data_IF_118384640664
#
_entry.id   IF_118384640664
#
_cell.length_a   1.000
_cell.length_b   1.000
_cell.length_c   1.000
_cell.angle_alpha   90.00
_cell.angle_beta   90.00
_cell.angle_gamma   90.00
#
_symmetry.space_group_name_H-M   'P 1'
#
loop_
_entity.id
_entity.type
_entity.pdbx_description
1 polymer ?
#
# COMPACT_ATOMS: atom_id res chain seq x y z
N UNK A 1 29.77 -13.06 8.62
CA UNK A 1 28.87 -13.43 7.69
C UNK A 1 28.60 -12.29 6.71
N UNK A 2 28.15 -12.78 5.12
CA UNK A 2 27.83 -12.49 3.89
C UNK A 2 26.68 -12.24 4.04
N UNK A 3 26.06 -10.69 3.66
CA UNK A 3 25.15 -9.99 3.62
C UNK A 3 24.88 -9.40 2.58
N UNK A 4 23.79 -9.90 1.53
CA UNK A 4 23.74 -9.17 0.83
C UNK A 4 21.90 -8.27 0.53
N UNK A 5 22.47 -7.20 -0.31
CA UNK A 5 21.29 -6.60 -0.70
C UNK A 5 21.20 -6.50 -2.09
N UNK A 6 20.04 -7.18 -2.69
CA UNK A 6 20.05 -6.56 -3.72
C UNK A 6 19.34 -6.23 -4.38
N UNK A 7 18.20 -5.03 -3.96
CA UNK A 7 17.77 -3.89 -4.54
C UNK A 7 17.00 -2.79 -3.65
N UNK A 8 17.65 -2.18 -3.32
CA UNK A 8 18.02 -1.18 -2.15
C UNK A 8 17.33 0.21 -2.34
N UNK A 9 17.73 0.44 -3.59
CA UNK A 9 17.04 1.63 -3.90
C UNK A 9 15.55 2.34 -3.59
N UNK A 10 14.97 1.89 -3.71
CA UNK A 10 13.49 2.34 -3.22
C UNK A 10 12.99 2.26 -1.75
N UNK A 11 14.11 1.54 -0.85
CA UNK A 11 13.67 1.30 0.35
C UNK A 11 15.04 3.11 0.55
N UNK A 12 16.03 2.91 0.47
CA UNK A 12 17.20 3.92 0.72
C UNK A 12 17.73 4.27 -0.49
N UNK A 13 17.47 5.17 -0.71
CA UNK A 13 17.84 6.05 -2.25
C UNK A 13 19.28 7.32 -1.67
N UNK A 14 19.90 6.61 -0.25
CA UNK A 14 21.08 7.58 0.25
C UNK A 14 20.53 8.54 1.64
N UNK A 15 19.10 8.35 1.80
CA UNK A 15 18.69 9.31 2.85
C UNK A 15 18.87 8.97 4.25
N UNK A 16 19.05 7.19 4.60
CA UNK A 16 19.14 6.49 5.74
C UNK A 16 20.23 5.88 6.01
N UNK A 17 20.78 5.71 7.20
CA UNK A 17 21.58 5.17 7.59
C UNK A 17 21.39 3.69 7.95
N UNK A 18 21.78 2.44 7.82
CA UNK A 18 21.47 0.87 8.12
C UNK A 18 21.52 0.63 9.32
N UNK A 19 22.08 1.21 9.90
CA UNK A 19 22.34 0.88 11.54
C UNK A 19 23.06 -0.27 11.78
N UNK A 20 22.45 -0.91 13.03
CA UNK A 20 22.67 -2.18 13.28
C UNK A 20 22.83 -3.08 12.05
N UNK A 21 22.15 -3.14 10.85
CA UNK A 21 21.60 -3.65 10.00
C UNK A 21 23.34 -4.06 9.15
N UNK A 22 24.32 -3.14 9.07
CA UNK A 22 25.39 -3.11 9.16
C UNK A 22 26.55 -3.57 9.77
N UNK A 23 26.08 -4.00 10.55
CA UNK A 23 27.56 -4.57 12.00
C UNK A 23 27.76 -5.82 11.86
N UNK A 24 26.47 -6.77 11.65
CA UNK A 24 26.37 -8.07 11.65
C UNK A 24 27.41 -9.09 10.71
N UNK A 25 28.28 -8.38 9.92
CA UNK A 25 29.04 -8.67 9.29
C UNK A 25 29.26 -7.94 7.66
N UNK A 26 29.88 -8.50 6.28
CA UNK A 26 30.52 -7.99 5.35
C UNK A 26 29.08 -7.75 4.71
N UNK A 27 28.69 -6.45 4.74
CA UNK A 27 27.30 -6.17 4.55
C UNK A 27 27.57 -5.42 2.56
N UNK A 28 27.13 -6.27 1.84
CA UNK A 28 27.26 -5.85 0.44
C UNK A 28 26.08 -4.99 -0.41
N UNK A 29 25.58 -4.35 -0.69
CA UNK A 29 24.58 -3.27 -0.67
C UNK A 29 24.77 -2.92 -2.73
N UNK A 30 23.37 -3.39 -3.28
CA UNK A 30 22.96 -3.26 -4.57
C UNK A 30 21.76 -2.21 -4.51
N UNK A 31 21.94 -1.19 -5.30
CA UNK A 31 20.73 -0.22 -5.62
C UNK A 31 19.60 -1.44 -6.74
N UNK A 32 20.12 -1.90 -7.87
CA UNK A 32 19.40 -2.38 -8.17
C UNK A 32 20.26 -3.72 -9.03
N UNK A 33 19.30 -4.86 -8.94
CA UNK A 33 19.88 -6.26 -9.70
C UNK A 33 19.03 -6.73 -10.30
N UNK A 34 19.94 -7.12 -11.99
CA UNK A 34 18.90 -7.63 -13.01
C UNK A 34 18.92 -9.11 -12.00
N UNK A 35 17.24 -9.65 -12.36
CA UNK A 35 17.09 -10.75 -12.49
C UNK A 35 17.67 -11.98 -12.74
N UNK A 36 19.07 -12.35 -14.03
CA UNK A 36 20.42 -12.78 -14.50
C UNK A 36 21.32 -12.97 -13.67
N UNK A 37 21.34 -11.66 -12.71
CA UNK A 37 22.84 -11.23 -12.29
C UNK A 37 22.14 -11.57 -10.15
N UNK A 38 20.94 -12.42 -10.01
CA UNK A 38 21.37 -12.39 -8.57
C UNK A 38 22.05 -13.56 -7.92
N UNK A 39 21.72 -14.63 -9.06
CA UNK A 39 22.98 -15.60 -8.56
C UNK A 39 24.48 -15.10 -8.49
N UNK A 40 24.99 -14.35 -9.48
CA UNK A 40 26.41 -14.11 -9.14
C UNK A 40 26.19 -13.55 -8.44
N UNK A 41 25.18 -12.08 -7.75
CA UNK A 41 25.68 -11.54 -6.91
C UNK A 41 25.57 -11.67 -5.33
N UNK A 42 25.12 -12.94 -5.25
CA UNK A 42 24.30 -13.62 -3.92
C UNK A 42 25.03 -14.55 -3.70
N UNK A 43 25.59 -15.56 -4.48
CA UNK A 43 27.07 -17.49 -4.97
C UNK A 43 27.65 -16.95 -3.83
N UNK A 44 28.02 -16.38 -2.62
CA UNK A 44 28.56 -16.18 -1.58
C UNK A 44 27.98 -15.69 -0.02
N UNK A 45 26.25 -15.49 -0.44
CA UNK A 45 25.55 -14.58 0.19
C UNK A 45 25.01 -15.51 1.28
N UNK A 46 25.25 -15.44 2.88
CA UNK A 46 24.40 -16.55 3.91
C UNK A 46 23.22 -15.60 4.24
N UNK A 47 22.99 -14.45 3.86
CA UNK A 47 21.68 -13.84 4.34
C UNK A 47 21.40 -12.84 2.88
N UNK A 48 20.30 -12.68 2.18
CA UNK A 48 20.29 -11.81 1.30
C UNK A 48 18.73 -11.35 2.14
N UNK A 49 18.82 -9.99 1.45
CA UNK A 49 17.79 -8.81 1.83
C UNK A 49 17.35 -8.35 0.38
N UNK A 50 16.19 -8.60 0.20
CA UNK A 50 15.55 -7.99 -0.88
C UNK A 50 14.32 -7.62 -0.86
N UNK A 51 13.42 -6.74 -2.23
CA UNK A 51 11.99 -6.19 -1.87
C UNK A 51 11.16 -6.64 -2.84
N UNK A 52 11.44 -6.49 -4.11
CA UNK A 52 10.91 -6.96 -5.13
C UNK A 52 11.54 -8.14 -5.77
N UNK A 53 13.15 -8.87 -5.66
CA UNK A 53 13.75 -9.74 -6.08
C UNK A 53 12.88 -10.84 -6.56
N UNK A 54 12.53 -12.07 -7.53
CA UNK A 54 12.05 -12.97 -7.65
C UNK A 54 12.96 -13.81 -6.78
N UNK A 55 12.64 -14.84 -6.23
CA UNK A 55 13.78 -15.90 -5.55
C UNK A 55 12.86 -16.99 -5.83
N UNK A 56 13.00 -18.24 -6.94
CA UNK A 56 12.69 -19.37 -7.52
C UNK A 56 13.20 -20.43 -7.25
N UNK A 57 12.71 -21.64 -7.13
CA UNK A 57 13.91 -22.93 -6.89
C UNK A 57 15.24 -23.14 -7.38
N UNK A 58 14.98 -22.66 -8.83
CA UNK A 58 16.51 -22.87 -9.50
C UNK A 58 17.35 -21.58 -8.90
N UNK A 59 16.73 -19.95 -8.63
CA UNK A 59 17.90 -20.00 -7.58
C UNK A 59 17.95 -20.16 -6.36
N UNK A 60 17.57 -20.71 -6.00
CA UNK A 60 17.95 -21.34 -4.52
C UNK A 60 18.80 -22.61 -4.64
N UNK A 61 18.64 -23.45 -5.38
CA UNK A 61 19.71 -24.63 -5.51
C UNK A 61 20.63 -23.90 -6.48
N UNK A 62 21.08 -22.71 -6.61
CA UNK A 62 22.65 -22.37 -6.69
C UNK A 62 23.17 -21.58 -5.71
N UNK A 63 22.12 -21.45 -4.17
CA UNK A 63 22.91 -20.66 -3.32
C UNK A 63 22.89 -21.43 -1.76
N UNK A 64 23.85 -22.27 -2.17
CA UNK A 64 24.00 -23.57 -1.18
C UNK A 64 24.28 -23.06 0.36
N UNK A 65 24.90 -21.58 0.32
CA UNK A 65 25.51 -21.08 1.66
C UNK A 65 24.18 -20.16 2.04
N UNK A 66 23.09 -19.93 1.13
CA UNK A 66 21.88 -18.92 2.18
C UNK A 66 21.18 -19.58 3.47
N UNK A 67 20.87 -19.44 3.94
CA UNK A 67 20.17 -19.58 5.33
C UNK A 67 18.83 -18.63 5.91
N UNK A 68 19.11 -17.18 5.27
CA UNK A 68 18.16 -16.46 5.73
C UNK A 68 17.87 -15.77 4.10
N UNK A 69 16.65 -15.32 3.75
CA UNK A 69 16.15 -13.80 3.48
C UNK A 69 15.38 -13.26 4.37
N UNK A 70 15.29 -11.72 4.10
CA UNK A 70 15.00 -10.58 4.70
C UNK A 70 13.85 -10.23 3.79
N UNK A 71 12.57 -10.33 3.64
CA UNK A 71 11.68 -9.26 2.60
C UNK A 71 11.43 -8.47 3.12
N UNK A 72 11.91 -6.70 2.96
CA UNK A 72 11.82 -5.03 3.35
C UNK A 72 10.44 -5.19 2.73
N UNK A 73 9.30 -5.57 3.24
CA UNK A 73 7.80 -5.58 2.59
C UNK A 73 6.91 -6.70 3.71
N UNK A 74 6.06 -6.04 3.78
CA UNK A 74 5.00 -6.87 4.73
C UNK A 74 4.66 -8.09 3.93
N UNK A 75 4.37 -7.95 2.21
CA UNK A 75 4.05 -8.83 1.21
C UNK A 75 5.38 -9.41 0.95
N UNK A 76 5.02 -11.02 0.84
CA UNK A 76 6.59 -11.74 0.64
C UNK A 76 6.12 -12.97 -1.34
N UNK A 77 5.43 -12.13 -1.60
CA UNK A 77 4.83 -13.22 -3.14
C UNK A 77 6.11 -13.28 -3.45
N UNK A 78 6.76 -12.61 -3.71
CA UNK A 78 8.50 -12.77 -4.51
C UNK A 78 9.23 -13.78 -3.89
N UNK A 79 8.66 -14.62 -2.90
CA UNK A 79 9.62 -15.71 -2.58
C UNK A 79 8.33 -17.20 -3.27
N UNK A 80 9.05 -18.27 -3.33
CA UNK A 80 8.82 -19.40 -3.60
C UNK A 80 9.00 -20.04 -1.96
N UNK A 81 7.88 -19.96 -1.02
CA UNK A 81 8.09 -20.67 0.19
C UNK A 81 8.61 -22.21 0.25
N UNK A 82 7.90 -23.04 -1.10
CA UNK A 82 8.08 -23.99 -0.59
C UNK A 82 9.63 -24.73 -1.22
N UNK A 83 10.23 -23.71 -2.30
CA UNK A 83 11.77 -24.00 -1.79
C UNK A 83 12.35 -23.67 -1.46
N UNK A 84 12.42 -22.30 -0.41
CA UNK A 84 12.42 -22.17 0.47
C UNK A 84 13.08 -23.11 1.79
N UNK A 85 11.79 -23.68 1.75
CA UNK A 85 11.70 -25.12 3.45
C UNK A 85 12.44 -26.24 2.82
N UNK A 86 12.24 -26.59 0.98
CA UNK A 86 13.56 -27.26 0.71
C UNK A 86 15.14 -27.07 1.00
N UNK A 87 15.17 -26.40 0.33
CA UNK A 87 16.98 -25.81 1.14
C UNK A 87 17.05 -25.00 1.90
N UNK A 88 16.37 -25.31 3.44
CA UNK A 88 16.22 -25.08 4.50
C UNK A 88 16.59 -23.47 4.49
N UNK A 89 16.12 -22.04 4.21
CA UNK A 89 16.09 -21.02 4.00
C UNK A 89 15.36 -20.76 4.68
N UNK A 90 15.66 -19.73 5.77
CA UNK A 90 14.49 -19.20 6.63
C UNK A 90 13.92 -17.78 6.09
N UNK A 91 13.10 -17.55 6.03
CA UNK A 91 12.26 -16.17 5.10
C UNK A 91 11.48 -15.50 6.42
N UNK A 92 11.90 -14.14 6.72
CA UNK A 92 11.54 -13.36 7.19
C UNK A 92 10.53 -12.46 6.49
N UNK A 93 9.80 -11.35 7.05
CA UNK A 93 9.18 -10.47 6.56
C UNK A 93 9.18 -9.62 7.35
N UNK A 94 8.65 -8.02 6.80
CA UNK A 94 8.43 -6.68 7.94
C UNK A 94 7.01 -6.35 8.39
N UNK A 95 6.11 -7.25 8.96
CA UNK A 95 4.67 -6.86 9.21
C UNK A 95 4.77 -5.36 10.13
N UNK A 96 3.29 -4.41 9.37
CA UNK A 96 3.01 -3.54 10.19
C UNK A 96 3.78 -2.10 10.12
N UNK A 97 5.00 -2.12 9.89
CA UNK A 97 6.21 -1.43 9.89
C UNK A 97 4.92 0.27 9.08
N UNK A 98 4.37 0.37 8.10
CA UNK A 98 3.60 1.62 7.12
C UNK A 98 1.99 1.64 8.33
N UNK A 99 2.02 0.87 9.13
CA UNK A 99 0.34 1.26 9.15
C UNK A 99 0.37 2.74 9.54
N UNK A 100 0.78 3.46 10.28
CA UNK A 100 0.58 4.89 10.15
C UNK A 100 1.01 5.94 8.95
N UNK A 101 1.88 5.49 8.13
CA UNK A 101 2.74 6.18 6.65
C UNK A 101 1.22 5.69 6.05
N UNK A 102 0.44 4.47 5.48
CA UNK A 102 -0.71 4.45 5.08
C UNK A 102 -1.63 5.07 4.88
N UNK A 103 -2.30 4.74 6.24
CA UNK A 103 -3.46 5.95 7.01
C UNK A 103 -3.14 7.03 6.91
N UNK A 104 -1.86 7.71 7.09
CA UNK A 104 -1.99 9.18 7.15
C UNK A 104 -1.86 9.41 5.18
N UNK A 105 -1.89 8.34 4.41
CA UNK A 105 -1.59 8.97 2.85
C UNK A 105 -3.01 8.65 2.21
N UNK A 106 -3.86 7.55 2.44
CA UNK A 106 -5.07 7.41 2.91
C UNK A 106 -6.00 8.73 2.83
N UNK A 107 -5.48 9.16 4.05
CA UNK A 107 -6.32 10.50 4.43
C UNK A 107 -5.76 11.72 3.48
N UNK A 108 -4.81 11.49 3.23
CA UNK A 108 -4.39 12.66 2.24
C UNK A 108 -4.84 12.83 0.99
N UNK A 109 -5.08 11.35 0.06
CA UNK A 109 -5.82 11.20 -0.87
C UNK A 109 -7.53 11.74 -1.12
N UNK A 110 -8.14 11.72 0.39
CA UNK A 110 -9.14 11.75 0.39
C UNK A 110 -8.97 13.40 0.39
N UNK A 111 -8.91 13.98 1.47
CA UNK A 111 -8.76 15.66 1.65
C UNK A 111 -8.06 16.27 0.82
N UNK A 112 -7.57 15.59 -0.76
CA UNK A 112 -7.28 15.93 -1.92
C UNK A 112 -8.88 16.09 -2.88
N UNK A 113 -9.08 15.32 -2.22
CA UNK A 113 -10.57 15.34 -3.28
C UNK A 113 -11.23 15.74 -2.54
N UNK A 114 -11.60 16.06 -1.60
CA UNK A 114 -12.57 16.99 -0.64
C UNK A 114 -12.73 18.65 -0.16
N UNK A 115 -11.52 18.64 -0.61
CA UNK A 115 -10.64 20.11 0.02
C UNK A 115 -9.94 20.92 -1.38
N UNK A 116 -9.67 19.96 -2.37
CA UNK A 116 -8.65 20.41 -3.41
C UNK A 116 -7.49 20.99 -3.34
N UNK A 117 -6.79 20.56 -2.57
CA UNK A 117 -5.32 21.77 -2.02
C UNK A 117 -4.65 22.05 -3.19
N UNK A 118 -4.34 20.87 -3.90
CA UNK A 118 -3.42 20.78 -4.86
C UNK A 118 -4.09 22.01 -6.05
N UNK A 119 -5.34 21.52 -6.27
CA UNK A 119 -5.83 22.66 -7.32
C UNK A 119 -6.00 23.38 -7.20
N UNK A 120 -6.31 24.23 -6.16
CA UNK A 120 -6.14 25.47 -5.99
C UNK A 120 -4.92 26.39 -5.47
N UNK A 121 -3.75 25.59 -5.19
CA UNK A 121 -2.62 25.95 -4.72
C UNK A 121 -2.31 26.06 -6.31
N UNK A 122 -2.43 25.30 -7.31
CA UNK A 122 -2.04 25.43 -8.99
C UNK A 122 -2.48 26.78 -9.45
N UNK A 123 -4.37 26.91 -9.54
CA UNK A 123 -4.60 27.50 -10.14
C UNK A 123 -4.03 29.07 -9.59
N UNK A 124 -3.58 29.05 -8.32
CA UNK A 124 -3.25 30.26 -7.50
C UNK A 124 -1.53 30.79 -7.99
N UNK A 125 -0.83 29.90 -8.54
CA UNK A 125 -0.06 29.85 -9.33
C UNK A 125 -0.06 30.68 -10.42
N UNK A 126 -1.52 30.62 -11.34
CA UNK A 126 -1.26 31.08 -12.26
C UNK A 126 -2.28 32.36 -11.84
N UNK A 127 -2.62 33.06 -11.06
CA UNK A 127 -3.30 34.46 -10.58
C UNK A 127 -4.81 34.23 -10.63
N UNK A 128 -5.11 33.26 -10.34
CA UNK A 128 -6.95 32.84 -10.22
C UNK A 128 -7.72 33.93 -9.43
N UNK A 129 -6.93 33.58 -8.36
CA UNK A 129 -7.42 34.74 -7.05
C UNK A 129 -6.90 36.24 -6.89
N UNK A 130 -5.98 36.60 -7.51
CA UNK A 130 -5.34 37.59 -7.42
C UNK A 130 -6.04 38.26 -9.08
N UNK A 131 -6.82 37.69 -9.52
CA UNK A 131 -7.63 38.75 -10.65
C UNK A 131 -9.21 38.20 -10.05
N UNK A 132 -9.41 37.84 -9.10
CA UNK A 132 -11.24 37.87 -8.62
C UNK A 132 -11.31 39.39 -8.06
N UNK A 133 -12.52 39.63 -8.18
CA UNK A 133 -13.11 40.81 -7.80
C UNK A 133 -13.66 40.31 -6.30
N UNK A 134 -13.54 38.77 -6.07
CA UNK A 134 -14.36 38.67 -4.44
C UNK A 134 -13.26 38.24 -3.73
N UNK A 135 -13.24 38.51 -2.41
CA UNK A 135 -12.35 38.10 -1.58
C UNK A 135 -12.32 36.56 -1.29
N UNK A 136 -13.40 35.79 -1.82
CA UNK A 136 -12.87 34.27 -2.26
C UNK A 136 -14.19 33.61 -3.22
N UNK A 137 -13.27 32.65 -3.57
CA UNK A 137 -13.67 32.28 -4.96
C UNK A 137 -13.41 30.55 -5.34
N UNK A 138 -14.34 29.73 -5.27
CA UNK A 138 -14.18 28.53 -5.63
C UNK A 138 -14.36 28.02 -7.24
N UNK A 139 -14.34 27.13 -8.03
CA UNK A 139 -14.66 26.73 -9.31
C UNK A 139 -15.23 24.98 -9.22
N UNK A 140 -14.83 24.52 -8.18
CA UNK A 140 -15.04 23.10 -7.87
C UNK A 140 -15.53 23.43 -6.36
N UNK A 141 -16.92 22.72 -5.77
CA UNK A 141 -16.95 21.81 -4.40
C UNK A 141 -16.31 21.53 -3.45
N UNK A 142 -16.01 22.03 -2.33
CA UNK A 142 -15.44 21.50 -0.83
C UNK A 142 -16.47 21.02 -0.12
N UNK A 143 -15.99 20.07 0.35
CA UNK A 143 -17.19 19.22 0.80
C UNK A 143 -16.43 19.12 2.27
N UNK A 144 -17.01 18.68 3.58
CA UNK A 144 -16.86 18.36 4.49
C UNK A 144 -17.19 16.45 4.80
N UNK A 145 -16.22 16.27 5.44
CA UNK A 145 -16.28 15.15 5.98
C UNK A 145 -16.92 14.42 7.04
N UNK A 146 -17.02 15.11 8.05
CA UNK A 146 -18.51 15.25 9.29
C UNK A 146 -19.93 14.91 8.52
N UNK A 147 -20.47 13.77 9.42
CA UNK A 147 -21.54 13.20 9.03
C UNK A 147 -21.46 12.53 8.14
N UNK A 148 -20.85 12.68 7.08
CA UNK A 148 -20.71 11.73 6.25
C UNK A 148 -20.44 10.45 6.41
N UNK A 149 -21.34 9.36 6.04
CA UNK A 149 -20.99 7.80 6.13
C UNK A 149 -19.63 7.10 5.08
N UNK A 150 -18.35 7.01 5.74
CA UNK A 150 -17.43 6.37 5.06
C UNK A 150 -17.31 5.21 5.37
N UNK A 151 -17.01 3.48 4.70
CA UNK A 151 -16.89 2.53 4.50
C UNK A 151 -15.57 2.09 4.64
N UNK A 152 -14.92 1.28 5.23
CA UNK A 152 -13.80 0.80 5.18
C UNK A 152 -13.70 -0.87 4.99
N UNK A 153 -13.54 -1.03 3.96
CA UNK A 153 -13.55 -2.63 3.71
C UNK A 153 -12.22 -3.41 3.98
N UNK A 154 -12.53 -4.04 5.02
CA UNK A 154 -10.93 -4.72 5.71
C UNK A 154 -10.75 -3.92 7.18
N UNK A 155 -10.50 -4.82 7.99
CA UNK A 155 -10.42 -4.34 9.36
C UNK A 155 -9.38 -4.77 9.78
N UNK A 156 -7.89 -4.65 9.49
CA UNK A 156 -6.65 -5.00 9.86
C UNK A 156 -6.20 -3.72 10.43
N UNK A 157 -4.91 -3.50 10.59
CA UNK A 157 -3.82 -2.50 11.29
C UNK A 157 -4.36 -1.42 10.72
N UNK A 158 -3.99 -1.13 9.14
CA UNK A 158 -4.55 0.04 8.45
C UNK A 158 -5.93 0.48 8.56
N UNK A 159 -6.55 -0.36 8.19
CA UNK A 159 -8.38 0.12 8.41
C UNK A 159 -8.77 0.79 9.57
N UNK A 160 -8.64 -0.06 10.34
CA UNK A 160 -8.63 0.35 12.09
C UNK A 160 -7.80 1.53 12.28
N UNK A 161 -6.72 2.10 11.71
CA UNK A 161 -6.45 3.28 11.89
C UNK A 161 -6.94 4.50 11.14
N UNK A 162 -6.97 4.18 9.98
CA UNK A 162 -8.00 4.94 9.07
C UNK A 162 -9.69 5.47 9.68
N UNK A 163 -10.05 4.17 9.96
CA UNK A 163 -11.10 4.23 10.93
C UNK A 163 -11.55 5.11 12.04
N UNK A 164 -9.95 5.40 12.96
CA UNK A 164 -9.66 5.99 14.04
C UNK A 164 -9.41 7.55 13.56
N UNK A 165 -8.57 8.08 12.38
CA UNK A 165 -8.47 9.21 12.37
C UNK A 165 -9.74 9.81 11.29
N UNK A 166 -10.38 9.04 10.83
CA UNK A 166 -11.65 9.60 10.38
C UNK A 166 -13.25 9.63 11.27
N UNK A 167 -13.10 9.20 12.46
CA UNK A 167 -13.82 9.17 13.63
C UNK A 167 -13.41 11.01 14.44
N UNK A 168 -12.20 11.04 13.97
CA UNK A 168 -11.85 12.57 14.59
C UNK A 168 -12.34 13.89 14.11
N UNK A 169 -12.83 13.42 12.07
CA UNK A 169 -13.13 14.12 11.83
C UNK A 169 -14.30 14.00 11.80
N UNK A 170 -15.43 13.69 12.40
CA UNK A 170 -16.86 13.78 12.83
C UNK A 170 -17.12 12.61 11.80
N UNK A 171 -17.08 11.73 10.89
CA UNK A 171 -17.52 10.92 10.05
C UNK A 171 -17.88 10.07 10.61
N UNK A 172 -19.11 9.29 9.84
CA UNK A 172 -19.87 8.15 10.05
C UNK A 172 -19.39 6.86 9.65
N UNK A 173 -18.47 6.14 10.43
CA UNK A 173 -17.57 5.10 10.18
C UNK A 173 -18.24 4.02 9.92
N UNK A 174 -18.34 3.42 9.15
CA UNK A 174 -19.05 1.66 8.60
C UNK A 174 -17.76 0.80 8.46
N UNK A 175 -17.92 -0.30 8.24
CA UNK A 175 -16.77 -1.15 8.44
C UNK A 175 -17.46 -2.96 7.46
N UNK A 176 -17.06 -3.24 6.26
CA UNK A 176 -17.07 -4.28 5.89
C UNK A 176 -16.08 -5.45 6.59
N UNK A 177 -16.17 -6.30 7.24
CA UNK A 177 -15.42 -7.56 7.63
C UNK A 177 -15.94 -8.84 8.23
N UNK A 178 -14.96 -9.69 7.91
CA UNK A 178 -15.41 -10.90 8.46
C UNK A 178 -15.20 -11.43 10.05
N UNK A 179 -14.63 -10.49 10.38
CA UNK A 179 -14.92 -10.12 12.41
C UNK A 179 -16.61 -10.04 12.82
N UNK A 180 -16.55 -10.77 13.94
CA UNK A 180 -17.95 -10.52 14.41
C UNK A 180 -18.21 -8.59 14.85
N UNK A 181 -19.47 -8.26 14.90
CA UNK A 181 -20.39 -7.25 14.92
C UNK A 181 -19.37 -6.87 16.26
N UNK A 182 -19.60 -7.33 17.54
CA UNK A 182 -19.24 -7.60 18.88
C UNK A 182 -18.10 -7.06 19.28
N UNK A 183 -16.91 -7.34 18.33
CA UNK A 183 -15.52 -6.92 18.22
C UNK A 183 -15.22 -5.37 17.60
N UNK A 184 -16.26 -5.00 17.19
CA UNK A 184 -15.40 -3.56 16.39
C UNK A 184 -16.19 -2.78 17.96
N UNK A 185 -15.30 -1.41 17.69
CA UNK A 185 -15.44 -0.31 18.72
C UNK A 185 -17.20 0.54 18.55
N UNK A 186 -17.44 0.99 19.79
CA UNK A 186 -18.69 1.35 19.63
C UNK A 186 -18.58 2.69 18.71
N UNK A 187 -19.60 2.66 18.01
CA UNK A 187 -20.16 3.74 17.03
C UNK A 187 -19.47 3.57 15.65
N UNK A 188 -18.73 2.17 15.18
CA UNK A 188 -18.44 1.80 14.20
C UNK A 188 -19.65 0.67 13.83
N UNK A 189 -20.38 0.42 12.89
CA UNK A 189 -21.22 -0.23 12.11
C UNK A 189 -20.95 -1.41 11.02
N UNK A 190 -20.79 -2.65 11.60
CA UNK A 190 -20.81 -3.53 10.50
C UNK A 190 -22.02 -3.31 9.49
N UNK A 191 -21.31 -3.18 7.85
CA UNK A 191 -22.52 -3.04 7.05
C UNK A 191 -21.96 -4.31 5.74
N UNK A 192 -22.62 -4.85 4.75
CA UNK A 192 -22.29 -5.74 3.60
C UNK A 192 -21.75 -4.73 2.66
N UNK A 193 -20.65 -5.58 1.52
CA UNK A 193 -20.75 -4.92 0.19
C UNK A 193 -21.44 -3.82 -0.39
N UNK A 194 -22.62 -4.37 -0.74
CA UNK A 194 -23.45 -4.03 -1.75
C UNK A 194 -23.91 -2.69 -0.85
N UNK A 195 -24.29 -2.74 0.64
CA UNK A 195 -24.75 -1.63 1.11
C UNK A 195 -23.41 -0.48 1.64
N UNK A 196 -22.77 -1.20 1.51
CA UNK A 196 -21.47 -0.43 1.28
C UNK A 196 -21.25 0.88 0.42
N UNK A 197 -21.30 0.23 -1.09
CA UNK A 197 -21.48 0.93 -2.30
C UNK A 197 -22.66 1.72 -2.32
N UNK A 198 -24.00 1.44 -1.70
CA UNK A 198 -25.43 1.97 -2.14
C UNK A 198 -25.61 3.15 -0.96
N UNK A 199 -24.83 2.99 0.01
CA UNK A 199 -24.86 4.24 0.65
C UNK A 199 -24.09 5.23 1.54
N UNK A 200 -22.57 4.54 1.37
CA UNK A 200 -21.47 5.42 1.72
C UNK A 200 -21.14 6.36 0.50
N UNK A 201 -20.56 7.71 1.02
CA UNK A 201 -19.66 8.94 0.48
C UNK A 201 -18.81 8.53 0.02
N UNK A 202 -18.15 7.47 0.42
CA UNK A 202 -16.68 6.76 0.57
C UNK A 202 -16.45 5.77 0.57
N UNK A 203 -15.64 4.85 0.13
CA UNK A 203 -15.59 3.36 0.43
C UNK A 203 -13.96 3.59 0.42
N UNK A 204 -13.09 3.04 1.30
CA UNK A 204 -11.80 2.95 1.07
C UNK A 204 -11.29 1.63 1.52
N UNK A 205 -10.68 0.92 0.52
CA UNK A 205 -10.36 -0.57 0.77
C UNK A 205 -8.95 -0.76 1.13
N UNK A 206 -8.93 -1.46 2.63
CA UNK A 206 -7.48 -2.27 2.85
C UNK A 206 -7.77 -3.83 3.73
N UNK A 207 -8.54 -4.10 2.60
CA UNK A 207 -8.44 -5.74 2.64
C UNK A 207 -7.04 -5.95 1.74
N UNK A 208 -6.24 -7.55 1.72
CA UNK A 208 -6.14 -7.95 1.13
C UNK A 208 -6.27 -8.86 -0.17
N UNK A 209 -5.47 -8.82 -1.28
CA UNK A 209 -5.64 -9.37 -2.37
C UNK A 209 -5.70 -10.94 -2.41
N UNK A 210 -6.70 -11.55 -2.58
CA UNK A 210 -7.17 -13.02 -3.06
C UNK A 210 -7.55 -13.46 -4.28
N UNK A 211 -7.59 -15.28 -4.37
CA UNK A 211 -7.98 -15.44 -5.16
C UNK A 211 -9.81 -15.17 -5.54
N UNK A 212 -10.43 -15.27 -4.56
CA UNK A 212 -11.62 -15.20 -4.21
C UNK A 212 -12.11 -13.44 -4.21
N UNK A 213 -11.40 -12.33 -4.20
CA UNK A 213 -11.89 -11.05 -4.69
C UNK A 213 -10.87 -10.10 -5.35
N UNK A 214 -9.95 -11.20 -6.98
CA UNK A 214 -9.97 -10.27 -7.47
C UNK A 214 -10.57 -9.82 -8.22
N UNK A 215 -10.83 -8.33 -8.73
CA UNK A 215 -11.13 -7.91 -9.55
C UNK A 215 -12.99 -7.73 -8.86
N UNK A 216 -13.46 -7.61 -7.40
CA UNK A 216 -14.36 -7.51 -7.06
C UNK A 216 -14.87 -5.61 -6.96
N UNK A 217 -13.97 -5.02 -6.83
CA UNK A 217 -15.00 -3.97 -7.59
C UNK A 217 -14.91 -3.69 -9.19
N UNK A 218 -16.14 -4.38 -9.68
CA UNK A 218 -16.19 -4.41 -11.05
C UNK A 218 -18.11 -3.71 -11.79
N UNK A 219 -18.00 -3.63 -12.57
CA UNK A 219 -18.95 -2.86 -13.23
C UNK A 219 -20.33 -3.13 -12.87
N UNK A 220 -20.52 -4.51 -12.27
CA UNK A 220 -21.84 -4.88 -11.40
C UNK A 220 -21.98 -4.32 -9.61
N UNK A 221 -20.91 -4.35 -9.28
CA UNK A 221 -20.87 -3.67 -7.93
C UNK A 221 -21.08 -2.36 -8.34
N UNK A 222 -20.26 -1.42 -8.89
CA UNK A 222 -20.14 0.28 -9.25
C UNK A 222 -21.49 -0.09 -9.55
N UNK A 223 -22.61 -0.44 -10.81
CA UNK A 223 -23.83 -0.18 -11.28
C UNK A 223 -24.95 -0.46 -10.03
N UNK A 224 -24.59 -0.80 -8.60
CA UNK A 224 -25.17 -0.71 -7.30
C UNK A 224 -24.93 0.38 -6.33
N UNK A 225 -24.05 1.46 -7.04
CA UNK A 225 -22.93 2.32 -6.15
C UNK A 225 -23.89 3.30 -5.97
N UNK A 226 -23.95 4.01 -4.88
CA UNK A 226 -24.67 5.45 -4.98
C UNK A 226 -24.38 6.30 -5.96
N UNK A 227 -24.43 7.46 -6.88
CA UNK A 227 -23.68 8.56 -7.56
C UNK A 227 -23.45 9.56 -6.73
N UNK A 228 -21.99 9.81 -7.08
CA UNK A 228 -21.32 10.41 -6.51
C UNK A 228 -19.71 9.92 -5.56
N UNK A 229 -20.24 8.25 -5.50
CA UNK A 229 -19.47 7.39 -4.45
C UNK A 229 -17.69 8.00 -4.90
N UNK A 230 -16.93 8.48 -3.82
CA UNK A 230 -15.54 8.56 -3.56
C UNK A 230 -14.83 6.74 -3.74
N UNK A 231 -13.85 6.53 -4.35
CA UNK A 231 -13.48 4.74 -4.14
C UNK A 231 -12.22 5.63 -4.30
N UNK A 232 -11.43 4.73 -2.90
CA UNK A 232 -9.97 4.72 -2.25
C UNK A 232 -9.25 3.48 -2.40
N UNK A 233 -8.34 3.25 -2.72
CA UNK A 233 -6.96 1.94 -2.83
C UNK A 233 -5.76 2.19 -2.64
N UNK A 234 -5.13 2.09 -1.02
CA UNK A 234 -4.46 1.57 -0.62
C UNK A 234 -3.90 0.49 -0.25
N UNK A 235 -4.62 -0.42 -0.94
CA UNK A 235 -4.38 -1.83 -0.69
C UNK A 235 -3.55 -2.82 -1.68
N UNK A 236 -4.30 -2.95 -2.63
CA UNK A 236 -3.75 -4.23 -4.14
C UNK A 236 -4.68 -3.60 -5.26
N UNK A 237 -3.85 -3.45 -6.02
CA UNK A 237 -4.56 -2.91 -7.47
C UNK A 237 -5.33 -3.83 -8.05
N UNK A 238 -4.96 -4.88 -7.88
CA UNK A 238 -6.03 -6.14 -8.68
C UNK A 238 -7.64 -6.79 -7.82
N UNK A 239 -7.19 -5.97 -6.63
CA UNK A 239 -8.99 -5.49 -6.24
C UNK A 239 -9.84 -4.90 -7.09
N UNK A 240 -9.77 -4.19 -7.93
CA UNK A 240 -10.67 -3.77 -8.94
C UNK A 240 -10.37 -3.66 -10.11
N UNK A 241 -11.58 -3.86 -11.06
CA UNK A 241 -11.52 -3.83 -12.53
C UNK A 241 -11.33 -2.24 -13.01
N UNK A 242 -9.54 -2.00 -13.30
CA UNK A 242 -9.45 -0.95 -13.84
C UNK A 242 -10.67 -0.06 -14.87
N UNK A 243 -10.58 -0.98 -16.21
CA UNK A 243 -11.31 -0.08 -17.15
C UNK A 243 -13.27 0.11 -16.29
N UNK A 244 -13.79 -1.24 -15.54
CA UNK A 244 -15.04 -0.08 -14.93
C UNK A 244 -15.32 0.70 -14.12
N UNK A 245 -13.61 0.75 -13.13
CA UNK A 245 -13.64 2.27 -12.17
C UNK A 245 -13.35 3.64 -13.38
N UNK A 246 -12.45 2.88 -14.61
CA UNK A 246 -12.17 4.48 -15.47
C UNK A 246 -13.59 4.75 -16.32
N UNK A 247 -14.24 3.86 -16.79
CA UNK A 247 -15.78 3.74 -17.13
C UNK A 247 -16.45 4.86 -16.23
N UNK A 248 -16.63 4.33 -15.02
CA UNK A 248 -17.41 5.07 -13.78
C UNK A 248 -16.91 6.03 -13.29
N UNK A 249 -16.15 6.35 -13.80
CA UNK A 249 -15.44 8.00 -13.57
C UNK A 249 -16.19 9.06 -14.62
N UNK A 250 -15.44 8.36 -16.01
CA UNK A 250 -15.96 9.20 -17.10
C UNK A 250 -17.84 9.15 -17.58
N UNK A 251 -18.48 8.62 -16.73
CA UNK A 251 -20.12 8.47 -16.64
C UNK A 251 -20.81 9.58 -15.35
N UNK A 252 -19.66 9.53 -14.55
CA UNK A 252 -20.06 10.69 -13.31
C UNK A 252 -20.55 9.68 -12.16
N UNK A 253 -20.76 7.90 -12.30
CA UNK A 253 -20.94 7.19 -11.04
C UNK A 253 -20.17 6.94 -10.18
N UNK A 254 -18.72 7.22 -10.66
CA UNK A 254 -17.90 7.65 -9.01
C UNK A 254 -17.47 9.02 -9.49
N UNK A 255 -17.66 9.72 -8.23
CA UNK A 255 -17.35 11.34 -8.10
C UNK A 255 -15.42 11.23 -8.49
N UNK A 256 -14.52 10.52 -7.62
CA UNK A 256 -13.45 10.18 -7.96
C UNK A 256 -12.98 8.43 -7.53
N UNK A 257 -11.60 8.03 -8.09
CA UNK A 257 -10.81 7.53 -7.90
C UNK A 257 -9.47 8.16 -7.26
N UNK A 258 -8.88 7.54 -5.77
CA UNK A 258 -7.91 7.61 -5.81
C UNK A 258 -7.07 6.99 -4.99
N UNK A 259 -5.90 6.35 -5.56
CA UNK A 259 -4.99 5.09 -5.23
C UNK A 259 -3.63 5.44 -5.65
N UNK A 260 -3.02 4.68 -4.63
CA UNK A 260 -1.46 4.17 -4.56
C UNK A 260 -0.69 3.21 -5.11
N UNK A 261 -1.73 2.35 -5.65
CA UNK A 261 -1.60 0.94 -6.35
C UNK A 261 -2.56 0.66 -7.55
N UNK A 262 -2.22 0.01 -8.77
CA UNK A 262 -2.62 -0.84 -9.48
C UNK A 262 -2.42 -2.18 -9.71
N UNK A 263 -3.49 -2.59 -10.79
CA UNK A 263 -3.47 -3.99 -10.63
C UNK A 263 -1.60 -4.59 -12.05
N UNK A 264 -1.23 -3.76 -12.50
CA UNK A 264 0.35 -3.62 -12.88
C UNK A 264 0.91 -2.72 -12.55
N UNK A 265 2.42 -2.75 -12.04
CA UNK A 265 3.08 -1.83 -11.48
C UNK A 265 4.31 -2.00 -11.72
N UNK A 266 5.27 -1.20 -12.44
CA UNK A 266 4.89 -0.03 -13.28
C UNK A 266 3.47 -0.09 -14.11
N UNK A 267 2.70 0.62 -14.30
CA UNK A 267 1.61 0.68 -15.08
C UNK A 267 2.32 0.77 -16.44
N UNK A 268 1.00 0.36 -17.23
CA UNK A 268 1.21 0.36 -19.25
C UNK A 268 0.65 2.05 -19.21
N UNK A 269 1.41 2.72 -20.39
CA UNK A 269 0.83 4.25 -20.54
C UNK A 269 -0.47 4.23 -20.72
N UNK A 270 -1.03 3.48 -21.47
CA UNK A 270 -2.62 3.20 -21.81
C UNK A 270 -3.25 2.54 -20.85
N UNK A 271 -2.95 2.84 -19.32
CA UNK A 271 -3.82 2.13 -18.35
C UNK A 271 -4.81 3.31 -18.13
N UNK A 272 -6.23 2.70 -18.25
CA UNK A 272 -7.17 3.70 -18.40
C UNK A 272 -7.49 4.45 -17.15
N UNK A 273 -7.09 4.37 -16.37
CA UNK A 273 -6.74 5.43 -14.48
C UNK A 273 -5.76 6.07 -14.92
N UNK A 274 -4.62 5.98 -15.32
CA UNK A 274 -3.76 7.87 -15.29
C UNK A 274 -4.61 8.70 -16.50
N UNK A 275 -5.30 8.32 -16.91
CA UNK A 275 -5.78 9.54 -18.30
C UNK A 275 -8.18 9.66 -17.71
N UNK A 276 -8.34 8.72 -16.92
CA UNK A 276 -9.63 9.06 -16.24
C UNK A 276 -9.65 10.80 -15.33
N UNK A 277 -11.38 10.98 -15.46
CA UNK A 277 -11.31 12.56 -14.89
C UNK A 277 -11.56 11.64 -13.58
N UNK A 278 -10.73 13.38 -12.55
CA UNK A 278 -11.08 12.69 -10.86
C UNK A 278 -10.05 11.39 -10.34
N UNK A 279 -9.29 10.82 -11.43
CA UNK A 279 -8.51 9.95 -10.81
C UNK A 279 -6.83 10.49 -10.22
N UNK A 280 -6.88 10.15 -8.87
CA UNK A 280 -5.53 10.60 -8.44
C UNK A 280 -4.88 9.25 -8.35
N UNK A 281 -4.01 9.52 -8.64
CA UNK A 281 -2.83 8.48 -8.68
C UNK A 281 -1.11 8.28 -8.03
N UNK A 282 -1.09 7.71 -6.80
CA UNK A 282 0.43 7.91 -6.31
C UNK A 282 1.15 6.37 -6.56
N UNK A 283 2.95 6.71 -6.79
CA UNK A 283 3.43 5.76 -7.49
C UNK A 283 3.76 4.76 -6.38
N UNK A 284 2.50 4.27 -5.32
CA UNK A 284 3.16 3.27 -4.47
C UNK A 284 3.63 3.28 -3.57
N UNK A 285 3.40 4.94 -2.96
CA UNK A 285 4.33 5.63 -2.17
C UNK A 285 3.71 5.85 -0.60
N UNK A 286 2.92 5.25 -0.35
CA UNK A 286 2.05 5.20 0.74
C UNK A 286 2.55 4.72 2.06
N UNK A 287 3.80 3.72 1.74
CA UNK A 287 4.54 2.84 2.48
C UNK A 287 5.75 3.77 2.77
N UNK A 288 6.31 4.79 1.91
CA UNK A 288 7.95 5.82 1.64
C UNK A 288 8.17 6.63 2.46
N UNK A 289 7.46 7.39 3.64
CA UNK A 289 7.82 8.10 4.70
C UNK A 289 8.77 7.22 5.36
N UNK A 290 9.94 8.58 5.50
CA UNK A 290 11.16 8.20 6.00
C UNK A 290 11.11 7.25 7.32
N UNK A 291 10.37 7.53 8.00
CA UNK A 291 9.83 7.09 9.50
C UNK A 291 9.56 5.35 9.15
N UNK A 292 9.32 5.05 8.42
CA UNK A 292 8.47 3.80 8.15
C UNK A 292 9.42 3.15 7.33
N UNK A 293 10.20 3.84 6.48
CA UNK A 293 11.51 3.02 5.79
C UNK A 293 12.59 2.85 6.86
N UNK A 294 12.57 3.63 7.88
CA UNK A 294 13.58 3.54 8.97
C UNK A 294 13.30 2.29 10.30
N UNK A 295 11.70 2.28 10.37
CA UNK A 295 11.36 1.16 10.77
C UNK A 295 11.58 -0.33 10.27
N UNK A 296 11.38 -0.41 9.19
CA UNK A 296 11.88 -1.42 8.44
C UNK A 296 13.67 -2.20 8.20
N UNK A 297 14.14 -1.29 8.06
CA UNK A 297 15.82 -1.51 8.62
C UNK A 297 15.65 -2.12 10.17
N UNK A 298 15.41 -0.79 11.30
CA UNK A 298 15.66 -2.02 12.43
C UNK A 298 14.60 -3.16 12.49
N UNK A 299 13.58 -3.58 12.45
CA UNK A 299 13.18 -4.79 12.27
C UNK A 299 13.61 -5.88 11.20
N UNK A 300 14.30 -5.57 10.25
CA UNK A 300 15.06 -6.47 9.59
C UNK A 300 16.48 -6.45 10.66
N UNK A 301 17.03 -5.77 10.99
CA UNK A 301 18.51 -6.12 11.99
C UNK A 301 17.87 -6.86 13.36
N UNK A 302 16.19 -6.58 14.04
CA UNK A 302 15.71 -7.34 14.64
C UNK A 302 15.48 -9.03 14.23
N UNK A 303 14.87 -9.28 13.15
CA UNK A 303 14.81 -10.25 12.62
C UNK A 303 16.05 -11.12 12.61
N UNK A 304 17.07 -10.63 11.75
CA UNK A 304 18.40 -11.58 12.07
C UNK A 304 19.18 -11.38 13.05
N UNK A 305 18.79 -10.80 14.17
CA UNK A 305 19.53 -11.06 15.31
C UNK A 305 18.79 -12.32 16.21
N UNK A 306 17.52 -12.25 16.23
CA UNK A 306 16.64 -13.17 16.75
C UNK A 306 16.82 -14.43 16.11
N UNK A 307 17.26 -14.30 14.12
CA UNK A 307 17.80 -15.88 13.83
C UNK A 307 19.02 -16.39 14.37
N UNK A 308 20.02 -15.16 14.56
CA UNK A 308 21.26 -15.51 15.10
C UNK A 308 21.28 -16.00 16.37
N UNK A 309 20.36 -16.02 17.24
CA UNK A 309 19.99 -16.73 18.58
C UNK A 309 19.34 -17.77 18.52
N UNK A 310 18.54 -18.41 17.39
CA UNK A 310 17.92 -19.41 16.96
C UNK A 310 16.37 -19.49 17.24
N UNK A 311 15.99 -18.37 17.69
CA UNK A 311 14.50 -17.64 18.19
C UNK A 311 13.93 -16.85 16.86
N UNK A 312 14.53 -16.87 15.41
CA UNK A 312 13.85 -16.64 14.37
C UNK A 312 12.26 -15.87 14.52
N UNK A 313 11.92 -14.52 14.09
CA UNK A 313 10.97 -14.08 14.77
C UNK A 313 9.93 -13.67 13.13
N UNK A 314 8.67 -13.37 12.85
CA UNK A 314 8.47 -13.01 11.73
C UNK A 314 8.66 -13.76 10.36
N UNK A 315 8.75 -15.35 10.69
CA UNK A 315 8.83 -16.38 9.88
C UNK A 315 7.59 -16.36 9.60
N UNK A 316 7.70 -16.40 7.79
CA UNK A 316 6.90 -16.77 7.09
C UNK A 316 7.09 -18.16 6.24
N UNK A 317 7.87 -18.68 6.13
CA UNK A 317 8.80 -20.10 5.51
C UNK A 317 8.16 -20.90 6.08
#
# INVERSE_FOLDING_TARGET
MNIVFLDSFVLNPGDLQWGRLAEFGQFTVYDRTPSNQIVERAKDAEVIILNKKRMTEEIFAQLPKLRLILVCATGYDVIDLEASRRHGVTVCNVPAYSTLAVAQHTLALLLEHTNRVGHYAELNRGGYWARSRDFSLWDEAVEELAQQRITIVGWGNIGRKVAELLRVLEAEVCVVTSQPAESLPEGVKKITMDEAFATSAVVSLHCPLKPDNKAFVNAELLSKARKGLVLINTARGGLIDENAVAEALHSGQLAAYACDVLAQEPPAADNPILSAPNAYVTPHIAWAGAAARGRIISIMADNLEAFLAGTPQNVVS
#
